data_IF_261907749729
#
_entry.id   IF_261907749729
#
_cell.length_a   1.000
_cell.length_b   1.000
_cell.length_c   1.000
_cell.angle_alpha   90.00
_cell.angle_beta   90.00
_cell.angle_gamma   90.00
#
_symmetry.space_group_name_H-M   'P 1'
#
loop_
_entity.id
_entity.type
_entity.pdbx_description
1 polymer ?
#
# COMPACT_ATOMS: atom_id res chain seq x y z
N UNK A 1 -35.04 3.61 -15.21
CA UNK A 1 -33.49 3.21 -15.79
C UNK A 1 -32.70 4.31 -15.45
N UNK A 2 -32.27 4.63 -13.94
CA UNK A 2 -31.21 5.58 -13.62
C UNK A 2 -30.25 5.36 -12.60
N UNK A 3 -30.04 3.93 -12.65
CA UNK A 3 -29.15 3.56 -11.39
C UNK A 3 -28.19 2.85 -12.15
N UNK A 4 -27.62 2.50 -13.08
CA UNK A 4 -26.47 2.16 -13.89
C UNK A 4 -25.35 2.69 -13.58
N UNK A 5 -25.57 4.09 -13.94
CA UNK A 5 -24.24 4.80 -13.98
C UNK A 5 -22.94 5.09 -12.61
N UNK A 6 -23.66 4.74 -11.60
CA UNK A 6 -23.04 5.19 -10.69
C UNK A 6 -21.64 3.67 -10.00
N UNK A 7 -22.11 2.42 -10.76
CA UNK A 7 -21.65 1.25 -10.28
C UNK A 7 -20.09 0.93 -10.70
N UNK A 8 -20.12 1.77 -12.27
CA UNK A 8 -18.73 1.75 -13.21
C UNK A 8 -17.55 2.39 -12.83
N UNK A 9 -17.81 3.69 -11.73
CA UNK A 9 -16.57 4.62 -11.34
C UNK A 9 -16.02 3.80 -10.30
N UNK A 10 -16.16 2.80 -9.45
CA UNK A 10 -15.79 2.23 -8.08
C UNK A 10 -14.51 1.58 -8.89
N UNK A 11 -14.51 0.94 -9.69
CA UNK A 11 -13.68 0.11 -10.35
C UNK A 11 -12.47 0.35 -10.87
N UNK A 12 -11.87 1.82 -10.94
CA UNK A 12 -10.71 2.28 -11.63
C UNK A 12 -9.65 2.64 -10.16
N UNK A 13 -10.48 2.58 -8.97
CA UNK A 13 -8.78 3.08 -7.90
C UNK A 13 -8.34 2.22 -7.28
N UNK A 14 -8.97 0.58 -7.34
CA UNK A 14 -8.36 -0.52 -7.28
C UNK A 14 -6.71 -1.02 -7.36
N UNK A 15 -6.28 -0.57 -8.54
CA UNK A 15 -5.19 -1.12 -9.20
C UNK A 15 -4.11 -0.90 -8.74
N UNK A 16 -3.89 0.60 -8.03
CA UNK A 16 -2.40 1.43 -7.35
C UNK A 16 -2.18 0.45 -6.06
N UNK A 17 -3.45 0.11 -5.05
CA UNK A 17 -3.46 -0.57 -4.43
C UNK A 17 -2.58 -2.22 -4.10
N UNK A 18 -3.08 -2.58 -5.39
CA UNK A 18 -2.75 -4.63 -5.18
C UNK A 18 -1.36 -4.46 -5.51
N UNK A 19 -0.71 -3.43 -6.50
CA UNK A 19 0.78 -3.28 -5.92
C UNK A 19 1.32 -2.97 -5.02
N UNK A 20 1.50 -2.33 -4.34
CA UNK A 20 2.03 -1.76 -3.18
C UNK A 20 1.78 -3.09 -1.93
N UNK A 21 0.75 -3.36 -1.41
CA UNK A 21 0.74 -4.58 -1.10
C UNK A 21 1.46 -5.81 -1.25
N UNK A 22 1.99 -6.41 -2.53
CA UNK A 22 2.70 -6.88 -3.07
C UNK A 22 4.12 -6.74 -2.60
N UNK A 23 4.42 -5.46 -2.81
CA UNK A 23 5.60 -4.95 -2.67
C UNK A 23 6.02 -5.01 -1.02
N UNK A 24 5.41 -4.75 -0.42
CA UNK A 24 5.07 -4.55 1.18
C UNK A 24 5.11 -6.24 1.93
N UNK A 25 4.24 -6.89 1.18
CA UNK A 25 4.10 -8.25 1.29
C UNK A 25 5.69 -9.19 0.82
N UNK A 26 6.37 -9.07 -0.28
CA UNK A 26 7.39 -9.18 -0.17
C UNK A 26 8.84 -8.74 1.15
N UNK A 27 8.55 -7.48 1.77
CA UNK A 27 9.54 -6.48 2.31
C UNK A 27 9.73 -7.19 3.70
N UNK A 28 8.28 -7.73 3.97
CA UNK A 28 7.62 -7.70 5.80
C UNK A 28 7.51 -9.28 5.73
N UNK A 29 7.42 -10.28 4.91
CA UNK A 29 6.57 -11.56 4.82
C UNK A 29 5.46 -12.01 5.07
N UNK A 30 4.94 -11.04 4.79
CA UNK A 30 3.01 -10.85 5.03
C UNK A 30 2.23 -11.42 4.24
N UNK A 31 0.99 -12.04 3.89
CA UNK A 31 0.18 -12.08 3.33
C UNK A 31 -0.33 -10.89 2.29
N UNK A 32 0.19 -10.57 1.18
CA UNK A 32 -0.38 -9.42 0.26
C UNK A 32 -2.00 -9.11 1.02
N UNK A 33 -2.73 -9.89 1.11
CA UNK A 33 -4.04 -9.96 1.50
C UNK A 33 -4.52 -9.33 2.61
N UNK A 34 -3.65 -9.56 3.74
CA UNK A 34 -3.71 -8.88 5.01
C UNK A 34 -3.03 -7.90 5.39
N UNK A 35 -2.46 -7.29 4.14
CA UNK A 35 -2.15 -5.90 4.66
C UNK A 35 -2.84 -5.22 4.29
N UNK A 36 -2.87 -4.01 5.00
CA UNK A 36 -3.17 -2.61 4.64
C UNK A 36 -2.31 -1.66 4.80
N UNK A 37 -2.39 -0.62 3.68
CA UNK A 37 -1.48 0.47 3.57
C UNK A 37 -2.55 1.79 3.17
N UNK A 38 -1.90 2.57 4.29
CA UNK A 38 -2.31 4.08 5.03
C UNK A 38 -0.92 4.87 4.91
N UNK A 39 -1.74 6.09 5.10
CA UNK A 39 -0.58 7.44 4.93
C UNK A 39 0.42 7.33 3.46
N UNK A 40 -0.31 7.11 2.41
CA UNK A 40 0.77 6.94 1.11
C UNK A 40 1.37 8.54 0.80
N UNK A 41 1.92 8.64 0.80
CA UNK A 41 2.95 9.95 -0.22
C UNK A 41 3.79 9.56 -0.89
N UNK A 42 3.26 10.78 -1.98
CA UNK A 42 4.44 10.44 -3.51
C UNK A 42 5.26 11.56 -3.50
N UNK A 43 6.55 11.55 -3.80
CA UNK A 43 7.61 12.34 -4.30
C UNK A 43 8.63 12.27 -4.93
N UNK A 44 8.10 13.00 -6.28
CA UNK A 44 8.96 12.64 -7.56
C UNK A 44 8.70 11.44 -8.26
N UNK A 45 10.38 10.64 -8.24
CA UNK A 45 9.70 9.06 -8.07
C UNK A 45 9.87 7.82 -7.27
N UNK A 46 9.85 8.40 -6.07
CA UNK A 46 9.31 7.63 -5.15
C UNK A 46 7.99 8.00 -4.24
N UNK A 47 7.43 6.56 -3.70
CA UNK A 47 6.11 6.38 -3.06
C UNK A 47 6.46 5.93 -1.84
N UNK A 48 6.24 6.73 -0.20
CA UNK A 48 6.43 6.07 0.82
C UNK A 48 5.18 5.87 1.40
N UNK A 49 4.58 4.86 2.20
CA UNK A 49 3.04 4.61 2.59
C UNK A 49 3.93 3.71 3.91
N UNK A 50 2.66 3.44 4.70
CA UNK A 50 2.26 2.62 6.21
C UNK A 50 1.59 1.26 5.80
N UNK A 51 2.57 0.38 5.73
CA UNK A 51 1.72 -1.17 5.84
C UNK A 51 1.77 -1.10 7.07
N UNK A 52 0.36 -2.08 7.46
CA UNK A 52 0.15 -2.39 8.70
C UNK A 52 -0.16 -3.93 8.44
N UNK A 53 0.40 -5.39 8.94
CA UNK A 53 -0.31 -6.42 8.62
C UNK A 53 0.30 -7.05 10.41
N UNK A 54 -0.47 -7.95 10.62
CA UNK A 54 -0.70 -8.91 12.07
C UNK A 54 -0.59 -7.41 13.34
N UNK A 55 -1.41 -6.56 13.49
CA UNK A 55 -0.88 -5.82 14.35
C UNK A 55 0.52 -4.35 14.38
N UNK A 56 1.15 -5.05 13.14
CA UNK A 56 2.68 -4.60 12.77
C UNK A 56 1.81 -3.34 12.04
N UNK A 57 3.11 -1.96 12.41
CA UNK A 57 3.56 -1.24 11.60
C UNK A 57 4.92 -1.00 10.26
N UNK A 58 4.69 -1.06 9.46
CA UNK A 58 5.95 -0.83 8.84
C UNK A 58 6.01 0.30 7.83
N UNK A 59 7.08 1.37 7.60
CA UNK A 59 6.90 2.71 6.93
C UNK A 59 7.92 1.60 5.61
N UNK A 60 7.51 2.41 5.09
CA UNK A 60 7.99 1.29 3.29
C UNK A 60 7.92 2.66 2.47
N UNK A 61 9.07 2.21 1.60
CA UNK A 61 9.40 3.63 0.53
C UNK A 61 9.40 2.49 -0.82
N UNK A 62 9.08 3.29 -1.53
CA UNK A 62 9.68 2.17 -3.08
C UNK A 62 9.75 3.44 -4.08
N UNK A 63 10.78 3.05 -5.13
CA UNK A 63 11.02 3.64 -5.96
C UNK A 63 11.07 2.90 -7.33
N UNK A 64 10.55 4.16 -8.27
CA UNK A 64 10.30 3.65 -10.01
C UNK A 64 11.53 2.36 -10.29
N UNK A 65 12.66 2.36 -9.79
CA UNK A 65 13.81 1.46 -10.53
C UNK A 65 14.30 0.95 -8.99
N UNK A 66 13.66 1.37 -7.89
CA UNK A 66 14.45 0.75 -6.28
C UNK A 66 13.54 -0.47 -5.88
N UNK A 67 13.68 -1.48 -5.65
CA UNK A 67 13.24 -2.41 -4.22
C UNK A 67 12.77 -1.87 -3.37
N UNK A 68 11.30 -1.96 -2.82
CA UNK A 68 10.68 -1.46 -1.54
C UNK A 68 11.35 -2.06 -0.70
N UNK A 69 11.76 -1.16 0.04
CA UNK A 69 12.26 -0.95 1.16
C UNK A 69 11.27 -1.09 3.06
N UNK A 70 10.57 -1.60 3.18
CA UNK A 70 10.18 -1.90 4.81
C UNK A 70 10.45 -1.31 5.85
N UNK A 71 10.60 -0.69 6.72
CA UNK A 71 11.34 -0.70 8.10
C UNK A 71 9.84 -0.70 9.45
N UNK A 72 10.00 -1.61 10.51
CA UNK A 72 9.45 -2.12 10.96
C UNK A 72 8.99 -0.65 11.87
N UNK A 73 7.85 0.38 12.18
CA UNK A 73 7.60 0.97 12.79
C UNK A 73 7.71 0.71 14.68
N UNK A 74 8.98 1.83 15.25
CA UNK A 74 8.81 1.73 16.51
C UNK A 74 7.97 2.37 17.22
N UNK A 75 6.51 2.24 17.40
CA UNK A 75 5.65 3.08 18.25
C UNK A 75 6.54 3.64 19.54
N UNK A 76 6.85 5.08 18.79
CA UNK A 76 7.13 6.14 20.06
C UNK A 76 5.79 6.30 20.97
N UNK A 77 5.58 5.96 22.05
CA UNK A 77 4.68 5.68 23.00
C UNK A 77 4.48 7.79 23.25
#
# INVERSE_FOLDING_TARGET
>A
MKNVCVVLMLIGVLTGCANLKRHAASATGCNPKDIVISQRSFFDVAETYVATCNGEQYYCTTGLYQQTQCTKSKQVE
#
